data_IF_660990111097
#
_entry.id   IF_660990111097
#
_cell.length_a   1.000
_cell.length_b   1.000
_cell.length_c   1.000
_cell.angle_alpha   90.00
_cell.angle_beta   90.00
_cell.angle_gamma   90.00
#
_symmetry.space_group_name_H-M   'P 1'
#
loop_
_entity.id
_entity.type
_entity.pdbx_description
1 polymer ?
#
# COMPACT_ATOMS: atom_id res chain seq x y z
N UNK A 1 -1.92 1.89 -1.77
CA UNK A 1 -3.36 1.85 -0.74
C UNK A 1 -3.81 3.47 -0.03
N UNK A 2 -4.78 3.50 -0.65
CA UNK A 2 -4.51 4.52 0.46
C UNK A 2 -6.21 4.57 1.33
N UNK A 3 -6.44 3.81 2.12
CA UNK A 3 -7.91 3.48 2.90
C UNK A 3 -8.01 5.25 3.42
N UNK A 4 -9.34 5.98 2.66
CA UNK A 4 -9.91 6.63 3.65
C UNK A 4 -11.56 5.61 3.88
N UNK A 5 -10.96 6.21 5.68
CA UNK A 5 -12.35 6.50 5.97
C UNK A 5 -13.17 7.05 6.42
N UNK A 6 -14.69 6.79 5.75
CA UNK A 6 -15.61 7.68 6.07
C UNK A 6 -15.90 8.71 7.04
N UNK A 7 -15.70 9.89 6.62
CA UNK A 7 -15.82 10.80 7.43
C UNK A 7 -17.21 10.86 8.06
N UNK A 8 -17.47 10.58 9.40
CA UNK A 8 -18.71 11.04 9.92
C UNK A 8 -18.82 12.45 10.97
N UNK A 9 -19.91 13.22 10.25
CA UNK A 9 -20.06 14.05 10.90
C UNK A 9 -20.27 14.20 12.18
N UNK A 10 -19.53 13.94 13.36
CA UNK A 10 -19.84 14.49 14.97
C UNK A 10 -18.88 15.32 15.21
N UNK A 11 -20.09 16.43 16.27
CA UNK A 11 -19.72 17.71 16.75
C UNK A 11 -18.92 17.23 18.17
N UNK A 12 -17.70 17.34 18.56
CA UNK A 12 -17.30 16.92 19.07
C UNK A 12 -15.54 17.75 19.43
N UNK A 13 -15.09 18.02 20.11
CA UNK A 13 -13.73 19.21 20.42
C UNK A 13 -12.73 18.82 19.74
N UNK A 14 -11.94 19.69 19.76
CA UNK A 14 -10.24 19.26 19.25
C UNK A 14 -9.59 18.23 19.18
N UNK A 15 -9.70 17.29 20.35
CA UNK A 15 -9.48 16.00 20.08
C UNK A 15 -9.62 14.58 19.56
N UNK A 16 -10.96 15.05 19.27
CA UNK A 16 -11.61 13.77 18.35
C UNK A 16 -11.36 13.53 16.45
N UNK A 17 -10.88 14.61 16.38
CA UNK A 17 -10.51 14.44 14.56
C UNK A 17 -8.81 14.37 14.73
N UNK A 18 -8.30 14.21 15.27
CA UNK A 18 -6.75 13.22 14.61
C UNK A 18 -6.93 11.95 15.17
N UNK A 19 -7.70 10.66 15.50
CA UNK A 19 -7.94 9.53 15.52
C UNK A 19 -8.77 9.68 14.14
N UNK A 20 -9.12 10.31 13.77
CA UNK A 20 -10.05 9.96 12.43
C UNK A 20 -9.07 9.72 11.49
N UNK A 21 -7.80 10.45 11.14
CA UNK A 21 -6.66 10.79 10.11
C UNK A 21 -5.92 9.36 9.58
N UNK A 22 -6.62 8.05 9.88
CA UNK A 22 -6.03 7.03 10.10
C UNK A 22 -5.66 6.90 8.28
N UNK A 23 -4.29 6.92 8.10
CA UNK A 23 -3.32 6.24 7.04
C UNK A 23 -3.37 7.43 5.91
N UNK A 24 -4.45 8.33 6.02
CA UNK A 24 -4.57 8.74 4.26
C UNK A 24 -4.98 10.49 4.69
N UNK A 25 -5.06 11.72 5.16
CA UNK A 25 -5.45 12.75 5.38
C UNK A 25 -5.71 13.28 4.34
N UNK A 26 -6.71 13.75 3.99
CA UNK A 26 -7.31 14.84 3.08
C UNK A 26 -8.10 15.81 4.17
N UNK A 27 -7.46 17.30 3.81
CA UNK A 27 -7.69 18.31 4.49
C UNK A 27 -8.73 19.44 3.67
N UNK A 28 -10.01 19.23 4.28
CA UNK A 28 -10.84 20.14 3.66
C UNK A 28 -11.13 21.79 4.75
N UNK A 29 -10.45 22.26 4.21
CA UNK A 29 -9.32 23.28 4.89
C UNK A 29 -10.42 24.62 5.32
N UNK A 30 -11.50 24.81 6.00
CA UNK A 30 -12.53 25.78 6.10
C UNK A 30 -12.02 26.68 7.07
N UNK A 31 -11.35 26.53 8.54
CA UNK A 31 -11.30 26.97 9.62
C UNK A 31 -9.99 26.86 10.12
N UNK A 32 -9.20 25.37 9.82
CA UNK A 32 -7.86 25.16 11.03
C UNK A 32 -6.64 25.11 10.61
N UNK A 33 -6.08 25.86 9.88
CA UNK A 33 -5.13 26.09 9.54
C UNK A 33 -4.63 27.26 8.83
N UNK A 34 -4.56 28.22 9.85
CA UNK A 34 -4.21 29.80 9.89
C UNK A 34 -2.76 30.31 9.49
N UNK A 35 -2.09 29.33 10.35
CA UNK A 35 -0.21 29.89 10.49
C UNK A 35 0.28 28.59 10.01
N UNK A 36 1.42 28.77 10.12
CA UNK A 36 2.58 27.43 9.49
C UNK A 36 2.90 26.40 10.71
N UNK A 37 2.51 26.77 12.11
CA UNK A 37 2.56 25.98 13.08
C UNK A 37 1.54 24.83 12.94
N UNK A 38 0.55 25.67 12.24
CA UNK A 38 -0.76 24.42 12.37
C UNK A 38 -0.56 23.07 11.02
N UNK A 39 0.36 23.49 9.99
CA UNK A 39 0.74 22.70 9.31
C UNK A 39 1.81 21.52 9.61
N UNK A 40 2.51 22.19 10.33
CA UNK A 40 4.27 21.30 10.86
C UNK A 40 3.38 20.42 12.08
N UNK A 41 2.73 20.41 12.41
CA UNK A 41 2.22 20.13 13.56
C UNK A 41 0.92 18.81 13.07
N UNK A 42 0.03 19.24 12.15
CA UNK A 42 -0.65 18.08 10.99
C UNK A 42 0.48 16.97 10.78
N UNK A 43 1.07 17.50 9.95
CA UNK A 43 2.36 16.91 9.47
C UNK A 43 3.07 15.88 10.47
N UNK A 44 3.45 16.32 11.36
CA UNK A 44 3.78 15.47 12.53
C UNK A 44 3.23 14.55 12.82
N UNK A 45 1.89 14.83 13.15
CA UNK A 45 0.80 13.90 13.80
C UNK A 45 0.68 12.70 13.01
N UNK A 46 0.45 13.11 11.87
CA UNK A 46 0.09 12.29 10.45
C UNK A 46 1.30 11.40 10.46
N UNK A 47 2.47 12.11 9.94
CA UNK A 47 3.63 10.79 10.76
C UNK A 47 3.64 9.83 11.49
N UNK A 48 3.98 10.26 12.61
CA UNK A 48 3.41 9.78 13.85
C UNK A 48 2.53 8.39 13.70
N UNK A 49 1.00 8.80 13.00
CA UNK A 49 0.20 7.53 13.02
C UNK A 49 0.40 7.35 11.98
N UNK A 50 1.67 6.83 11.10
CA UNK A 50 1.89 6.64 9.58
C UNK A 50 0.95 6.42 8.56
N UNK A 51 0.86 7.88 8.30
CA UNK A 51 -0.30 8.45 7.03
C UNK A 51 0.70 7.75 5.88
N UNK A 52 -0.27 7.41 5.02
CA UNK A 52 0.60 7.15 4.09
C UNK A 52 0.82 8.11 2.31
N UNK A 53 0.10 9.42 2.94
CA UNK A 53 0.54 10.52 2.60
C UNK A 53 -0.77 11.74 3.12
N UNK A 54 -0.46 13.27 2.67
CA UNK A 54 -1.23 14.22 2.67
C UNK A 54 -1.38 14.56 1.49
N UNK A 55 -2.91 15.35 1.47
CA UNK A 55 -3.41 15.76 -0.04
C UNK A 55 -3.76 17.00 0.23
N UNK A 56 -3.46 18.35 -0.18
CA UNK A 56 -3.60 19.27 0.02
C UNK A 56 -4.81 20.01 -1.15
N UNK A 57 -5.56 20.21 -1.01
CA UNK A 57 -6.60 21.12 -1.90
C UNK A 57 -6.14 22.65 -2.04
N UNK A 58 -5.42 23.26 -3.30
CA UNK A 58 -4.97 24.27 -3.64
C UNK A 58 -5.90 25.13 -4.17
N UNK A 59 -6.46 26.70 -3.96
CA UNK A 59 -7.18 27.23 -4.43
C UNK A 59 -7.65 28.71 -3.29
N UNK A 60 -8.78 28.73 -3.39
CA UNK A 60 -9.61 29.32 -2.57
C UNK A 60 -9.21 29.73 -1.43
N UNK A 61 -8.76 28.87 -0.66
CA UNK A 61 -8.17 29.27 0.84
C UNK A 61 -6.70 28.81 1.04
N UNK A 62 -6.27 28.02 0.34
CA UNK A 62 -4.56 27.74 0.22
C UNK A 62 -4.15 27.79 -1.07
N UNK A 63 -3.50 29.02 -0.89
CA UNK A 63 -2.95 29.59 -2.69
C UNK A 63 -1.41 28.73 -2.85
N UNK A 64 -0.98 28.37 -1.81
CA UNK A 64 0.63 27.48 -1.56
C UNK A 64 0.61 26.99 -0.58
N UNK A 65 1.56 25.76 -0.79
CA UNK A 65 1.66 24.80 0.07
C UNK A 65 2.93 25.12 1.30
N UNK A 66 3.30 25.85 2.60
CA UNK A 66 4.43 26.16 2.83
C UNK A 66 5.94 25.27 2.58
N UNK A 67 7.12 25.87 2.35
CA UNK A 67 8.25 25.14 2.00
C UNK A 67 8.66 24.39 3.08
N UNK A 68 8.79 24.84 4.16
CA UNK A 68 8.92 23.90 5.15
C UNK A 68 8.14 22.87 5.62
N UNK A 69 6.65 22.41 5.28
CA UNK A 69 5.93 21.47 4.92
C UNK A 69 6.44 20.29 3.84
N UNK A 70 6.68 21.14 2.92
CA UNK A 70 7.71 20.32 1.73
C UNK A 70 9.08 19.67 2.48
N UNK A 71 9.54 20.00 2.85
CA UNK A 71 10.85 20.01 3.48
C UNK A 71 10.48 19.04 4.26
N UNK A 72 9.75 18.93 5.44
CA UNK A 72 9.30 18.18 6.32
C UNK A 72 8.85 16.44 5.69
N UNK A 73 7.70 16.72 4.50
CA UNK A 73 7.33 15.49 4.52
C UNK A 73 8.28 14.82 3.42
N UNK A 74 9.14 15.73 2.60
CA UNK A 74 10.77 15.34 1.83
C UNK A 74 11.60 14.42 2.80
N UNK A 75 12.05 15.01 4.26
CA UNK A 75 12.53 14.30 5.32
C UNK A 75 12.48 13.15 5.54
N UNK A 76 10.86 13.18 6.12
CA UNK A 76 10.25 12.05 6.65
C UNK A 76 9.61 10.96 5.74
N UNK A 77 9.33 11.21 4.53
CA UNK A 77 9.18 9.66 2.91
C UNK A 77 7.20 9.86 3.91
N UNK A 78 7.12 11.59 3.79
CA UNK A 78 5.43 11.87 3.93
C UNK A 78 4.72 12.18 2.46
N UNK A 79 4.80 11.15 1.55
CA UNK A 79 3.71 11.42 -0.08
C UNK A 79 2.55 12.96 0.54
N UNK A 80 3.23 14.46 -0.15
CA UNK A 80 2.81 15.62 -0.18
C UNK A 80 2.46 15.46 -1.60
N UNK A 81 0.73 15.65 -1.68
CA UNK A 81 0.20 15.61 -3.04
C UNK A 81 -0.55 17.05 -2.95
N UNK A 82 -0.82 17.80 -4.17
CA UNK A 82 -1.87 19.00 -4.03
C UNK A 82 -2.69 18.72 -5.81
N UNK A 83 -3.59 18.90 -5.08
CA UNK A 83 -4.88 18.83 -5.96
C UNK A 83 -5.58 20.24 -6.12
N UNK A 84 -6.03 20.81 -7.72
CA UNK A 84 -6.86 22.17 -7.86
C UNK A 84 -8.31 22.13 -6.96
N UNK A 85 -8.58 23.17 -6.57
CA UNK A 85 -10.00 23.63 -5.80
C UNK A 85 -11.19 23.41 -6.59
N UNK A 86 -11.14 23.14 -7.88
CA UNK A 86 -11.62 22.77 -8.92
C UNK A 86 -12.34 21.29 -9.06
N UNK A 87 -11.34 20.19 -8.18
CA UNK A 87 -11.45 19.10 -8.19
C UNK A 87 -11.82 18.85 -6.55
N UNK A 88 -13.54 18.43 -6.72
CA UNK A 88 -14.45 18.10 -5.85
C UNK A 88 -13.77 16.63 -4.55
N UNK A 89 -13.16 16.79 -3.86
CA UNK A 89 -12.98 15.86 -2.54
C UNK A 89 -13.56 14.25 -2.92
N UNK A 90 -14.63 14.40 -2.88
CA UNK A 90 -15.96 13.33 -3.35
C UNK A 90 -15.60 12.90 -4.52
N UNK A 91 -15.21 13.44 -5.79
CA UNK A 91 -14.94 12.35 -7.10
C UNK A 91 -13.38 12.11 -6.90
N UNK A 92 -13.13 12.42 -6.19
CA UNK A 92 -11.35 12.03 -5.99
C UNK A 92 -11.26 10.89 -5.29
N UNK A 93 -12.14 10.99 -4.50
CA UNK A 93 -12.27 9.73 -3.22
C UNK A 93 -12.99 8.43 -4.11
N UNK A 94 -13.93 9.29 -4.47
CA UNK A 94 -14.83 7.57 -5.60
C UNK A 94 -13.56 7.34 -6.45
N UNK A 95 -13.10 8.10 -7.63
CA UNK A 95 -12.17 7.53 -8.59
C UNK A 95 -11.00 6.95 -7.65
N UNK A 96 -10.06 7.02 -6.63
CA UNK A 96 -9.66 6.31 -6.04
C UNK A 96 -10.05 4.84 -5.50
N UNK A 97 -11.59 4.99 -4.86
CA UNK A 97 -12.23 3.86 -4.60
C UNK A 97 -12.40 2.65 -5.39
N UNK A 98 -12.64 3.32 -6.56
CA UNK A 98 -13.17 2.38 -7.74
C UNK A 98 -11.84 1.88 -8.47
N UNK A 99 -10.20 2.34 -8.27
CA UNK A 99 -9.18 2.04 -8.63
C UNK A 99 -8.83 1.21 -7.91
N UNK A 100 -8.76 1.34 -6.66
CA UNK A 100 -8.77 0.36 -5.21
C UNK A 100 -9.18 -0.74 -5.53
N UNK A 101 -10.24 -1.34 -6.04
CA UNK A 101 -11.40 -1.74 -6.17
C UNK A 101 -11.22 -2.78 -7.09
N UNK A 102 -10.67 -2.01 -7.94
CA UNK A 102 -10.71 -2.98 -9.47
C UNK A 102 -9.35 -3.74 -8.97
N UNK A 103 -8.20 -2.84 -8.72
CA UNK A 103 -6.86 -3.42 -8.36
C UNK A 103 -6.93 -4.76 -7.81
N UNK A 104 -7.86 -4.71 -6.38
CA UNK A 104 -7.79 -5.58 -5.60
C UNK A 104 -8.80 -6.93 -6.10
N UNK A 105 -9.47 -6.87 -6.77
CA UNK A 105 -10.27 -8.04 -7.76
C UNK A 105 -9.32 -8.68 -8.90
N UNK A 106 -8.30 -7.60 -9.52
CA UNK A 106 -7.29 -8.28 -10.12
C UNK A 106 -6.45 -8.71 -9.73
N UNK A 107 -5.89 -8.57 -8.28
CA UNK A 107 -5.19 -9.07 -7.73
C UNK A 107 -5.52 -10.94 -7.16
N UNK A 108 -6.51 -10.68 -6.29
CA UNK A 108 -7.72 -11.87 -6.41
C UNK A 108 -7.79 -12.77 -7.63
N UNK A 109 -7.79 -12.21 -8.58
CA UNK A 109 -8.77 -13.12 -9.89
C UNK A 109 -7.09 -14.17 -9.54
N UNK A 110 -5.79 -13.13 -10.00
CA UNK A 110 -4.42 -13.77 -10.31
C UNK A 110 -4.27 -14.37 -9.40
N UNK A 111 -4.28 -14.28 -7.79
CA UNK A 111 -3.56 -14.99 -6.95
C UNK A 111 -4.28 -16.66 -6.96
N UNK A 112 -6.01 -16.63 -7.28
CA UNK A 112 -6.96 -17.52 -7.23
C UNK A 112 -5.90 -18.47 -8.80
N UNK A 113 -5.90 -18.00 -10.17
CA UNK A 113 -5.28 -18.64 -11.08
C UNK A 113 -3.62 -19.32 -10.62
N UNK A 114 -2.79 -18.60 -9.98
CA UNK A 114 -1.64 -19.88 -9.32
C UNK A 114 -1.84 -20.34 -8.30
N UNK A 115 -2.97 -20.29 -7.17
CA UNK A 115 -3.47 -21.30 -6.24
C UNK A 115 -3.57 -22.35 -6.81
N UNK A 116 -4.42 -22.20 -8.27
CA UNK A 116 -4.87 -23.38 -8.76
C UNK A 116 -3.35 -23.61 -10.09
N UNK A 117 -3.00 -23.45 -10.12
CA UNK A 117 -1.10 -23.86 -10.61
C UNK A 117 -0.60 -24.78 -9.60
N UNK A 118 -0.41 -24.41 -8.76
CA UNK A 118 0.26 -24.75 -7.52
C UNK A 118 -0.24 -26.28 -7.38
N UNK A 119 -1.66 -26.27 -6.90
CA UNK A 119 -2.71 -27.29 -6.46
C UNK A 119 -3.24 -28.34 -7.71
N UNK A 120 -3.56 -28.26 -8.65
CA UNK A 120 -3.96 -28.66 -9.70
C UNK A 120 -2.51 -28.58 -10.76
N UNK A 121 -1.55 -28.69 -11.17
CA UNK A 121 -1.21 -28.26 -12.17
C UNK A 121 -0.92 -28.94 -13.70
N UNK A 122 -1.89 -30.31 -13.31
CA UNK A 122 -2.14 -30.78 -14.64
C UNK A 122 -3.12 -30.42 -15.59
N UNK A 123 -3.81 -29.77 -14.82
CA UNK A 123 -5.26 -28.88 -15.42
C UNK A 123 -5.03 -27.46 -15.75
N UNK A 124 -4.21 -27.31 -17.00
CA UNK A 124 -3.62 -26.14 -17.53
C UNK A 124 -4.94 -25.24 -17.59
N UNK A 125 -6.11 -25.38 -18.00
CA UNK A 125 -7.49 -25.55 -18.65
C UNK A 125 -7.75 -24.24 -17.53
N UNK A 126 -7.65 -24.56 -16.27
CA UNK A 126 -7.96 -23.97 -14.97
C UNK A 126 -7.75 -22.58 -14.61
N UNK A 127 -6.18 -22.66 -15.26
CA UNK A 127 -5.61 -21.18 -14.88
C UNK A 127 -4.70 -20.13 -15.35
N UNK A 128 -4.71 -21.44 -17.10
CA UNK A 128 -3.39 -20.86 -17.89
C UNK A 128 -3.88 -19.50 -18.86
N UNK A 129 -4.96 -19.75 -18.86
CA UNK A 129 -6.07 -18.33 -20.02
C UNK A 129 -5.78 -17.34 -18.97
N UNK A 130 -6.11 -17.09 -17.60
CA UNK A 130 -5.88 -16.13 -16.57
C UNK A 130 -4.69 -15.53 -16.57
N UNK A 131 -3.68 -16.33 -16.57
CA UNK A 131 -2.44 -15.65 -16.35
C UNK A 131 -1.87 -15.07 -17.09
N UNK A 132 -1.76 -15.52 -18.37
CA UNK A 132 -1.74 -14.94 -20.03
C UNK A 132 -1.82 -13.55 -19.99
N UNK A 133 -3.19 -13.24 -19.24
CA UNK A 133 -3.23 -12.04 -19.27
C UNK A 133 -1.79 -10.82 -18.60
N UNK A 134 -1.49 -11.56 -17.80
CA UNK A 134 -0.14 -10.88 -16.67
C UNK A 134 0.84 -11.41 -16.61
N UNK A 135 1.35 -12.48 -17.59
CA UNK A 135 2.07 -13.36 -17.17
C UNK A 135 3.11 -14.03 -18.79
N UNK A 136 4.15 -13.73 -18.91
CA UNK A 136 4.76 -15.06 -19.94
C UNK A 136 4.77 -16.23 -19.07
N UNK A 137 3.53 -16.92 -19.28
CA UNK A 137 3.77 -18.21 -18.83
C UNK A 137 4.41 -19.49 -19.07
N UNK A 138 4.96 -19.43 -20.42
CA UNK A 138 6.17 -19.80 -21.07
C UNK A 138 7.90 -19.76 -20.59
N UNK A 139 7.52 -18.38 -19.76
CA UNK A 139 8.53 -17.86 -19.68
C UNK A 139 9.31 -18.40 -18.13
N UNK A 140 10.36 -17.89 -17.21
CA UNK A 140 10.49 -18.52 -15.77
C UNK A 140 9.57 -17.96 -14.73
N UNK A 141 9.54 -18.40 -13.92
CA UNK A 141 8.88 -18.22 -12.65
C UNK A 141 10.03 -18.36 -11.28
N UNK A 142 9.92 -17.58 -10.04
CA UNK A 142 10.57 -18.14 -8.98
C UNK A 142 9.65 -17.71 -8.03
N UNK A 143 9.53 -18.49 -6.87
CA UNK A 143 8.68 -18.24 -5.66
C UNK A 143 9.62 -18.06 -4.49
N UNK A 144 8.75 -16.74 -4.08
CA UNK A 144 9.45 -16.52 -2.52
C UNK A 144 8.26 -17.05 -1.76
N UNK A 145 8.69 -16.98 -0.36
CA UNK A 145 7.57 -17.67 0.98
C UNK A 145 8.44 -15.99 2.16
N UNK A 146 7.64 -15.83 2.46
CA UNK A 146 7.61 -14.77 3.26
C UNK A 146 6.86 -14.88 4.91
N UNK A 147 7.46 -14.75 5.93
CA UNK A 147 6.79 -15.28 6.91
C UNK A 147 7.14 -14.35 7.77
N UNK A 148 6.02 -14.53 8.93
CA UNK A 148 6.99 -13.51 10.49
C UNK A 148 6.25 -13.86 11.64
N UNK A 149 6.40 -13.63 12.66
CA UNK A 149 6.14 -14.17 13.75
C UNK A 149 4.82 -13.57 14.43
N UNK A 150 3.74 -14.49 14.69
CA UNK A 150 2.65 -14.77 14.94
C UNK A 150 1.73 -13.77 13.96
N UNK A 151 1.86 -14.45 12.08
CA UNK A 151 1.27 -14.16 11.29
C UNK A 151 0.06 -15.24 11.05
N UNK A 152 -0.02 -16.46 11.68
CA UNK A 152 -0.90 -17.38 11.94
C UNK A 152 -1.95 -17.23 12.76
N UNK A 153 -1.59 -16.43 13.85
CA UNK A 153 -2.57 -15.98 15.13
C UNK A 153 -3.26 -14.61 14.75
N UNK A 154 -2.96 -13.72 13.56
CA UNK A 154 -3.34 -12.63 12.54
C UNK A 154 -4.94 -12.82 12.81
N UNK A 155 -5.75 -12.07 12.99
CA UNK A 155 -7.13 -11.91 12.28
C UNK A 155 -7.38 -11.78 10.79
N UNK A 156 -8.16 -11.89 10.09
CA UNK A 156 -7.88 -11.38 8.29
C UNK A 156 -8.11 -10.39 8.02
N UNK A 157 -7.90 -9.35 8.86
CA UNK A 157 -8.29 -7.57 8.85
C UNK A 157 -6.65 -7.86 8.92
N UNK A 158 -5.70 -7.66 9.75
CA UNK A 158 -4.43 -7.87 10.51
C UNK A 158 -3.80 -7.90 9.39
N UNK A 159 -4.20 -9.31 8.69
CA UNK A 159 -3.06 -9.91 7.69
C UNK A 159 -3.28 -9.42 6.52
N UNK A 160 -4.47 -8.74 6.38
CA UNK A 160 -4.62 -7.89 5.51
C UNK A 160 -3.65 -6.42 5.18
N UNK A 161 -4.11 -5.91 6.43
CA UNK A 161 -3.33 -4.69 6.65
C UNK A 161 -1.74 -4.78 6.47
N UNK A 162 -1.16 -6.21 6.73
CA UNK A 162 0.25 -6.11 7.03
C UNK A 162 0.37 -7.08 5.75
N UNK A 163 0.08 -7.76 4.78
CA UNK A 163 0.12 -7.74 3.45
C UNK A 163 -0.28 -6.48 1.91
N UNK A 164 -0.68 -5.69 2.65
CA UNK A 164 -0.58 -4.39 1.57
C UNK A 164 0.58 -3.57 2.55
N UNK A 165 0.68 -3.82 3.61
CA UNK A 165 2.02 -2.46 4.05
C UNK A 165 3.76 -3.52 2.97
N UNK A 166 3.22 -4.89 3.03
CA UNK A 166 4.32 -5.26 2.47
C UNK A 166 4.33 -5.38 0.96
N UNK A 167 3.42 -5.50 0.68
CA UNK A 167 3.28 -4.82 -0.98
C UNK A 167 4.06 -3.73 -1.43
N UNK A 168 3.57 -2.30 -0.99
CA UNK A 168 3.97 -1.18 -0.88
C UNK A 168 5.36 -0.93 -1.08
N UNK A 169 6.12 -2.19 0.07
CA UNK A 169 7.18 -2.38 0.03
C UNK A 169 8.46 -2.92 -1.67
N UNK A 170 7.42 -4.12 -2.15
CA UNK A 170 7.47 -4.90 -3.33
C UNK A 170 6.85 -3.61 -4.58
N UNK A 171 6.60 -2.60 -4.56
CA UNK A 171 5.99 -1.97 -5.77
C UNK A 171 6.48 -1.87 -7.02
N UNK A 172 8.27 -2.14 -7.02
CA UNK A 172 8.92 -2.40 -8.11
C UNK A 172 9.01 -4.04 -8.97
N UNK A 173 7.57 -4.47 -8.44
CA UNK A 173 7.05 -5.85 -9.14
C UNK A 173 5.83 -5.91 -9.73
N UNK A 174 5.39 -4.53 -9.87
CA UNK A 174 3.61 -4.61 -10.07
C UNK A 174 3.34 -5.08 -11.56
N UNK A 175 4.41 -5.79 -12.23
CA UNK A 175 4.12 -6.34 -13.69
C UNK A 175 4.70 -7.35 -13.68
N UNK A 176 5.32 -7.96 -12.94
CA UNK A 176 6.09 -8.97 -13.38
C UNK A 176 5.81 -9.74 -12.43
N UNK A 177 4.95 -9.78 -10.77
CA UNK A 177 5.20 -10.28 -9.70
C UNK A 177 3.54 -10.44 -9.19
N UNK A 178 3.34 -11.51 -8.45
CA UNK A 178 1.94 -11.21 -7.69
C UNK A 178 1.99 -11.98 -5.90
N UNK A 179 1.63 -11.04 -5.02
CA UNK A 179 1.97 -11.03 -3.66
C UNK A 179 0.28 -11.76 -3.14
N UNK A 180 0.63 -12.46 -2.39
CA UNK A 180 -0.90 -13.03 -2.06
C UNK A 180 -0.78 -14.08 -0.41
N UNK A 181 -1.59 -14.38 0.32
CA UNK A 181 -1.66 -15.28 1.05
C UNK A 181 -2.02 -16.48 0.81
N UNK A 182 -0.88 -17.61 1.22
CA UNK A 182 -1.51 -18.90 0.79
C UNK A 182 -0.65 -19.73 2.07
N UNK A 183 -1.16 -20.98 2.63
CA UNK A 183 -0.88 -21.98 3.97
C UNK A 183 -0.14 -21.26 4.51
N UNK A 184 -0.83 -20.16 5.31
CA UNK A 184 0.37 -19.59 6.90
C UNK A 184 1.10 -18.90 6.12
N UNK A 185 1.41 -18.40 5.06
CA UNK A 185 2.83 -18.01 4.80
C UNK A 185 2.34 -16.51 3.52
N UNK A 186 3.04 -15.91 3.31
CA UNK A 186 2.95 -15.12 1.99
C UNK A 186 3.64 -14.90 0.89
N UNK A 187 3.52 -15.31 -0.43
CA UNK A 187 3.94 -16.10 -1.36
C UNK A 187 3.92 -14.65 -2.14
N UNK A 188 5.31 -14.50 -2.80
CA UNK A 188 5.29 -13.77 -3.73
C UNK A 188 6.11 -14.78 -5.38
N UNK A 189 4.92 -14.63 -6.15
CA UNK A 189 5.46 -15.03 -7.52
C UNK A 189 6.17 -14.44 -8.34
N UNK A 190 7.14 -14.19 -8.82
CA UNK A 190 8.29 -13.61 -9.84
C UNK A 190 8.22 -13.79 -11.12
N UNK A 191 7.87 -13.32 -12.24
CA UNK A 191 8.15 -14.41 -13.23
C UNK A 191 9.06 -13.04 -14.02
N UNK A 192 9.94 -14.00 -14.76
CA UNK A 192 10.92 -13.19 -15.67
C UNK A 192 11.73 -12.71 -15.48
N UNK A 193 11.66 -12.29 -13.89
CA UNK A 193 13.03 -11.43 -13.37
C UNK A 193 14.03 -11.96 -12.78
N UNK A 194 15.20 -11.43 -12.69
CA UNK A 194 16.26 -12.38 -12.00
C UNK A 194 16.60 -12.46 -10.51
N UNK A 195 17.21 -13.52 -10.34
CA UNK A 195 17.58 -13.83 -8.43
C UNK A 195 18.08 -12.72 -7.89
N UNK A 196 19.15 -11.91 -9.08
CA UNK A 196 19.89 -10.79 -8.13
C UNK A 196 18.81 -9.41 -8.13
N UNK A 197 18.00 -9.76 -8.89
CA UNK A 197 17.12 -8.17 -8.72
C UNK A 197 16.01 -8.29 -7.63
N UNK A 198 15.64 -9.65 -7.76
CA UNK A 198 14.56 -10.55 -6.21
C UNK A 198 15.55 -9.89 -5.12
N UNK A 199 16.59 -10.51 -5.17
CA UNK A 199 17.50 -10.46 -3.40
C UNK A 199 17.42 -8.80 -3.62
N UNK A 200 18.06 -8.18 -4.10
CA UNK A 200 18.01 -6.58 -3.76
C UNK A 200 16.68 -5.88 -3.44
N UNK A 201 15.69 -6.09 -3.84
CA UNK A 201 14.23 -6.04 -3.68
C UNK A 201 13.67 -6.94 -2.16
N UNK A 202 13.74 -7.89 -2.01
CA UNK A 202 13.37 -8.34 -0.70
C UNK A 202 14.27 -7.61 -0.06
N UNK A 203 15.57 -7.67 0.45
CA UNK A 203 16.51 -6.59 1.03
C UNK A 203 16.16 -5.56 1.19
N UNK A 204 15.73 -4.68 0.21
CA UNK A 204 15.27 -3.24 -0.05
C UNK A 204 13.29 -3.65 1.27
N UNK A 205 12.43 -4.02 0.99
CA UNK A 205 11.26 -4.54 1.54
C UNK A 205 11.71 -4.56 3.09
N UNK A 206 13.14 -5.50 3.86
CA UNK A 206 13.03 -6.01 4.63
C UNK A 206 13.89 -4.81 5.40
N UNK A 207 14.26 -4.13 4.84
CA UNK A 207 14.96 -2.41 5.09
C UNK A 207 14.31 -1.58 5.66
N UNK A 208 13.03 -1.42 4.63
CA UNK A 208 12.10 -0.66 4.69
C UNK A 208 11.12 -0.84 5.84
N UNK A 209 10.47 -2.56 6.28
CA UNK A 209 9.99 -2.76 7.03
C UNK A 209 10.12 -2.36 8.47
N UNK A 210 11.50 -3.18 8.58
CA UNK A 210 12.27 -2.65 9.82
C UNK A 210 11.80 -1.31 10.35
N UNK A 211 12.37 -0.57 9.60
CA UNK A 211 12.32 0.90 9.28
C UNK A 211 10.74 1.60 10.20
N UNK A 212 9.97 1.30 9.43
CA UNK A 212 8.74 1.55 9.55
C UNK A 212 7.59 0.64 10.80
N UNK A 213 8.04 -0.62 10.60
CA UNK A 213 7.52 -1.25 11.66
C UNK A 213 8.70 -2.57 12.73
N UNK A 214 8.93 -1.46 13.64
CA UNK A 214 10.08 -2.35 14.03
C UNK A 214 9.87 -3.45 15.25
N UNK A 215 9.02 -3.37 15.28
CA UNK A 215 8.61 -5.05 15.73
C UNK A 215 8.23 -6.42 14.56
N UNK A 216 8.49 -6.02 13.39
CA UNK A 216 8.32 -6.74 12.41
C UNK A 216 9.90 -7.54 12.23
N UNK A 217 9.62 -8.88 12.49
CA UNK A 217 10.59 -9.96 12.11
C UNK A 217 9.92 -10.64 10.12
N UNK A 218 10.67 -10.30 9.53
CA UNK A 218 10.62 -11.21 7.99
C UNK A 218 11.74 -12.09 7.99
N UNK A 219 10.64 -13.36 7.69
CA UNK A 219 11.85 -14.24 7.23
C UNK A 219 11.29 -14.56 5.98
N UNK A 220 12.24 -14.46 4.58
CA UNK A 220 12.08 -14.71 3.36
C UNK A 220 12.66 -16.01 2.92
N UNK A 221 12.28 -16.74 2.54
CA UNK A 221 12.95 -17.96 1.34
C UNK A 221 12.86 -18.03 -0.03
N UNK A 222 13.89 -17.65 -0.98
CA UNK A 222 13.72 -17.75 -1.96
C UNK A 222 13.91 -19.11 -2.73
N UNK A 223 12.48 -19.11 -3.62
CA UNK A 223 12.65 -20.91 -3.98
C UNK A 223 13.80 -21.05 -5.83
N UNK A 224 14.46 -22.03 -5.88
CA UNK A 224 14.60 -22.03 -6.99
C UNK A 224 13.88 -21.53 -8.71
N UNK A 225 14.23 -20.95 -9.60
CA UNK A 225 14.01 -20.63 -10.72
C UNK A 225 13.34 -22.28 -11.15
N UNK A 226 12.53 -21.85 -11.69
CA UNK A 226 11.62 -23.06 -12.48
C UNK A 226 11.37 -22.11 -14.06
#
# INVERSE_FOLDING_TARGET
>A
MVQFNQLGTSSGGYNDHTEFLGKGACSDNRAWLSGKEDWMHLAQQLNRYHASGLVINVGQYIYEVPEELKAYCDENDLPLLTVPWEVHLSDMIKDFSIHVFLQDTTDEQIASALIAAIETPDNQDAYRKDLLQYFDVDGSFQVLLMTCEGLDSMDTVERKKLSYRIQVYLEDITHNGSFFYYNSDFVLVANALSEEYLCRLVEGAIKRGKRRMPGLQLCVGIGSRC
#
